data_IF_071241635504
#
_entry.id   IF_071241635504
#
_cell.length_a   1.000
_cell.length_b   1.000
_cell.length_c   1.000
_cell.angle_alpha   90.00
_cell.angle_beta   90.00
_cell.angle_gamma   90.00
#
_symmetry.space_group_name_H-M   'P 1'
#
loop_
_entity.id
_entity.type
_entity.pdbx_description
1 polymer ?
#
# COMPACT_ATOMS: atom_id res chain seq x y z
N UNK A 1 -28.65 -41.93 -13.89
CA UNK A 1 -28.95 -41.24 -13.19
C UNK A 1 -28.20 -40.28 -11.77
N UNK A 2 -27.10 -41.41 -11.53
CA UNK A 2 -25.49 -40.94 -10.45
C UNK A 2 -25.16 -40.22 -11.21
N UNK A 3 -24.51 -40.23 -12.10
CA UNK A 3 -23.36 -39.10 -12.90
C UNK A 3 -23.88 -37.60 -13.02
N UNK A 4 -24.66 -37.46 -13.36
CA UNK A 4 -25.74 -35.35 -13.08
C UNK A 4 -25.87 -35.38 -11.81
N UNK A 5 -26.14 -36.15 -10.94
CA UNK A 5 -25.74 -35.48 -9.52
C UNK A 5 -24.71 -35.21 -8.90
N UNK A 6 -23.47 -36.22 -9.21
CA UNK A 6 -22.38 -36.04 -9.12
C UNK A 6 -21.58 -34.82 -9.84
N UNK A 7 -22.03 -34.75 -11.20
CA UNK A 7 -21.68 -33.27 -12.18
C UNK A 7 -22.18 -32.26 -11.52
N UNK A 8 -23.57 -31.99 -11.21
CA UNK A 8 -24.26 -30.64 -10.80
C UNK A 8 -23.60 -30.40 -9.27
N UNK A 9 -23.05 -31.39 -8.35
CA UNK A 9 -22.50 -31.39 -7.03
C UNK A 9 -21.31 -30.88 -7.17
N UNK A 10 -20.52 -31.73 -8.67
CA UNK A 10 -18.92 -30.64 -8.82
C UNK A 10 -18.75 -29.58 -9.52
N UNK A 11 -19.74 -28.94 -10.11
CA UNK A 11 -19.77 -27.96 -10.48
C UNK A 11 -20.29 -26.48 -9.40
N UNK A 12 -21.14 -27.26 -8.54
CA UNK A 12 -21.27 -26.64 -7.57
C UNK A 12 -20.59 -25.78 -6.33
N UNK A 13 -19.78 -27.04 -6.32
CA UNK A 13 -18.42 -27.03 -4.99
C UNK A 13 -17.14 -26.52 -5.43
N UNK A 14 -17.16 -26.07 -7.23
CA UNK A 14 -16.14 -25.75 -7.92
C UNK A 14 -16.42 -24.09 -7.85
N UNK A 15 -17.56 -23.53 -7.87
CA UNK A 15 -18.11 -22.12 -7.80
C UNK A 15 -18.32 -21.94 -6.36
N UNK A 16 -18.58 -22.50 -5.40
CA UNK A 16 -18.40 -21.76 -4.23
C UNK A 16 -16.52 -21.68 -3.84
N UNK A 17 -15.62 -22.11 -4.36
CA UNK A 17 -14.20 -22.10 -4.34
C UNK A 17 -13.97 -21.04 -4.81
N UNK A 18 -14.22 -20.92 -5.99
CA UNK A 18 -14.03 -19.53 -6.52
C UNK A 18 -14.51 -18.11 -6.31
N UNK A 19 -16.05 -18.34 -5.63
CA UNK A 19 -16.47 -17.33 -4.60
C UNK A 19 -15.97 -17.23 -3.60
N UNK A 20 -14.84 -17.90 -2.71
CA UNK A 20 -14.40 -17.87 -1.58
C UNK A 20 -12.93 -17.16 -1.54
N UNK A 21 -12.56 -17.71 -2.69
CA UNK A 21 -11.25 -17.04 -3.32
C UNK A 21 -11.18 -15.68 -3.29
N UNK A 22 -12.48 -15.42 -4.27
CA UNK A 22 -12.68 -14.28 -4.69
C UNK A 22 -13.17 -13.37 -3.54
N UNK A 23 -13.82 -13.38 -2.41
CA UNK A 23 -14.10 -12.84 -0.88
C UNK A 23 -13.07 -12.61 -0.12
N UNK A 24 -11.98 -13.77 -0.34
CA UNK A 24 -10.22 -13.55 0.43
C UNK A 24 -9.56 -12.48 -0.15
N UNK A 25 -9.47 -12.58 -1.92
CA UNK A 25 -9.01 -11.41 -2.28
C UNK A 25 -9.61 -9.68 -1.87
N UNK A 26 -10.77 -10.04 -1.95
CA UNK A 26 -11.48 -8.55 -1.68
C UNK A 26 -11.07 -8.33 -0.63
N UNK A 27 -11.05 -8.85 0.83
CA UNK A 27 -10.99 -8.80 2.22
C UNK A 27 -9.77 -8.19 2.49
N UNK A 28 -8.41 -9.33 1.55
CA UNK A 28 -7.40 -8.90 1.71
C UNK A 28 -6.71 -7.35 1.29
N UNK A 29 -7.66 -7.20 0.41
CA UNK A 29 -7.37 -5.35 0.03
C UNK A 29 -7.54 -4.48 0.66
N UNK A 30 -9.19 -4.80 1.69
CA UNK A 30 -9.71 -3.85 2.34
C UNK A 30 -8.93 -3.57 3.80
N UNK A 31 -8.13 -5.00 3.72
CA UNK A 31 -6.89 -4.64 5.43
C UNK A 31 -5.98 -4.50 4.74
N UNK A 32 -5.25 -3.87 3.58
CA UNK A 32 -4.75 -3.06 3.25
C UNK A 32 -4.12 -1.76 4.21
N UNK A 33 -3.32 -1.32 5.01
CA UNK A 33 -2.57 -0.45 5.31
C UNK A 33 -2.84 0.77 4.20
N UNK A 34 -3.44 2.02 3.98
CA UNK A 34 -3.34 2.95 3.20
C UNK A 34 -2.04 3.71 3.53
N UNK A 35 -0.94 3.44 2.27
CA UNK A 35 0.50 4.29 2.86
C UNK A 35 -0.51 5.22 2.10
N UNK A 36 0.32 6.51 3.01
CA UNK A 36 0.34 8.10 2.80
C UNK A 36 0.28 8.19 1.23
N UNK A 37 -0.39 9.13 1.12
CA UNK A 37 -0.85 9.84 -0.21
C UNK A 37 0.36 10.28 -0.98
N UNK A 38 1.41 10.99 -0.14
CA UNK A 38 2.70 11.79 -0.51
C UNK A 38 3.52 10.69 -0.27
N UNK A 39 3.76 8.69 0.46
CA UNK A 39 4.61 7.92 0.31
C UNK A 39 4.58 7.62 -1.41
N UNK A 40 3.72 7.68 -1.75
CA UNK A 40 3.01 7.07 -3.26
C UNK A 40 3.76 8.22 -4.38
N UNK A 41 3.76 9.89 -3.50
CA UNK A 41 3.53 10.53 -4.68
C UNK A 41 5.06 10.56 -4.84
N UNK A 42 5.95 10.78 -4.09
CA UNK A 42 7.08 11.10 -3.42
C UNK A 42 8.17 9.43 -4.55
N UNK A 43 7.58 8.50 -4.26
CA UNK A 43 8.56 7.83 -4.69
C UNK A 43 8.19 7.48 -6.26
N UNK A 44 7.12 8.04 -6.96
CA UNK A 44 7.17 8.50 -8.66
C UNK A 44 8.09 9.69 -8.70
N UNK A 45 7.97 10.56 -7.98
CA UNK A 45 9.18 12.04 -8.46
C UNK A 45 10.14 11.90 -7.70
N UNK A 46 10.40 10.45 -7.21
CA UNK A 46 11.88 10.87 -6.38
C UNK A 46 13.43 11.02 -7.25
N UNK A 47 13.06 10.99 -8.45
CA UNK A 47 14.17 11.36 -9.59
C UNK A 47 14.54 12.45 -10.02
N UNK A 48 13.14 13.30 -9.70
CA UNK A 48 12.90 14.78 -10.16
C UNK A 48 13.56 15.60 -8.99
N UNK A 49 12.94 15.27 -7.86
CA UNK A 49 13.50 16.23 -6.92
C UNK A 49 14.93 15.71 -6.75
N UNK A 50 16.01 16.84 -6.67
CA UNK A 50 17.51 16.86 -5.86
C UNK A 50 16.58 16.06 -4.48
N UNK A 51 17.61 16.03 -3.38
CA UNK A 51 17.35 15.78 -2.35
C UNK A 51 17.21 16.98 -1.28
N UNK A 52 17.71 17.91 -2.06
CA UNK A 52 17.18 19.23 -1.03
C UNK A 52 15.73 19.90 -1.43
N UNK A 53 15.41 19.27 -2.78
CA UNK A 53 14.05 20.23 -3.22
C UNK A 53 13.01 19.22 -2.53
N UNK A 54 13.38 18.19 -2.29
CA UNK A 54 12.30 17.16 -1.78
C UNK A 54 12.38 17.30 0.01
N UNK A 55 13.17 17.84 0.42
CA UNK A 55 13.35 18.27 2.28
C UNK A 55 12.79 19.59 1.67
N UNK A 56 12.39 20.48 1.15
CA UNK A 56 11.23 21.20 1.13
C UNK A 56 10.00 21.12 0.92
N UNK A 57 10.00 20.01 0.14
CA UNK A 57 8.04 19.58 -0.02
C UNK A 57 8.00 18.95 1.25
N UNK A 58 8.41 17.91 2.17
CA UNK A 58 8.59 17.37 3.48
C UNK A 58 8.11 18.03 4.81
N UNK A 59 8.99 19.45 4.37
CA UNK A 59 8.41 20.29 5.71
C UNK A 59 7.39 20.65 6.57
N UNK A 60 6.45 21.04 4.90
CA UNK A 60 4.78 20.79 5.17
C UNK A 60 4.29 19.90 5.92
N UNK A 61 4.89 18.45 6.00
CA UNK A 61 4.35 17.78 6.65
C UNK A 61 4.86 16.73 7.49
N UNK A 62 5.26 17.34 8.73
CA UNK A 62 6.35 17.03 9.80
C UNK A 62 6.32 14.96 9.92
N UNK A 63 5.15 14.51 9.72
CA UNK A 63 5.32 12.41 10.02
C UNK A 63 6.05 12.32 9.03
N UNK A 64 6.01 12.93 7.82
CA UNK A 64 6.70 12.69 6.33
C UNK A 64 8.31 12.68 6.51
N UNK A 65 8.46 14.33 6.56
CA UNK A 65 9.83 14.31 7.36
C UNK A 65 10.47 13.13 8.13
N UNK A 66 10.16 12.82 9.29
CA UNK A 66 10.50 12.07 10.02
C UNK A 66 10.75 10.57 9.68
N UNK A 67 9.42 9.95 8.52
CA UNK A 67 9.69 8.97 8.21
C UNK A 67 10.67 8.89 7.09
N UNK A 68 11.28 10.42 6.28
CA UNK A 68 12.20 9.76 5.43
C UNK A 68 13.29 10.23 6.15
N UNK A 69 13.70 11.15 7.05
CA UNK A 69 15.15 11.37 7.51
C UNK A 69 15.42 10.37 9.06
N UNK A 70 14.15 9.66 9.35
CA UNK A 70 14.08 9.36 10.59
C UNK A 70 14.63 10.05 11.52
N UNK A 71 14.41 11.35 12.02
CA UNK A 71 14.78 12.83 12.67
C UNK A 71 14.02 14.01 12.32
N UNK A 72 13.87 14.25 13.14
CA UNK A 72 12.69 16.02 13.39
C UNK A 72 13.69 16.93 12.31
N UNK A 73 12.75 18.32 11.94
CA UNK A 73 13.28 19.37 11.70
C UNK A 73 14.48 20.01 11.99
N UNK A 74 14.58 20.13 13.34
CA UNK A 74 15.26 20.68 14.00
C UNK A 74 16.77 20.16 14.15
N UNK A 75 16.53 18.73 14.66
CA UNK A 75 17.78 17.84 14.16
C UNK A 75 18.82 17.94 13.34
N UNK A 76 17.63 17.94 11.93
CA UNK A 76 18.48 18.35 10.95
C UNK A 76 19.32 19.23 10.81
N UNK A 77 18.29 20.75 11.11
CA UNK A 77 19.10 21.84 11.02
C UNK A 77 20.25 21.75 11.80
N UNK A 78 20.52 21.36 12.91
CA UNK A 78 21.65 21.62 13.43
C UNK A 78 22.84 20.61 13.20
N UNK A 79 22.59 19.23 12.08
CA UNK A 79 23.77 18.27 11.61
C UNK A 79 24.10 18.96 10.80
N UNK A 80 23.57 19.85 9.93
CA UNK A 80 23.77 20.86 8.75
C UNK A 80 24.65 21.62 9.13
N UNK A 81 25.37 22.20 10.07
CA UNK A 81 25.99 22.98 10.55
C UNK A 81 27.44 22.34 11.05
#
# INVERSE_FOLDING_TARGET
MQYLHQFTSYYSIERKHLLAVAAALVAKRKNRKKRSKWSKDWLLKRQQFSHVNLLAELKFEKDDWFNYLRMDEETYLELLH
#
